data_IF_852914810595
#
_entry.id   IF_852914810595
#
_cell.length_a   1.000
_cell.length_b   1.000
_cell.length_c   1.000
_cell.angle_alpha   90.00
_cell.angle_beta   90.00
_cell.angle_gamma   90.00
#
_symmetry.space_group_name_H-M   'P 1'
#
loop_
_entity.id
_entity.type
_entity.pdbx_description
1 polymer ?
#
# COMPACT_ATOMS: atom_id res chain seq x y z
N UNK A 1 -18.72 10.97 -1.57
CA UNK A 1 -18.43 9.37 -0.54
C UNK A 1 -17.55 8.38 -1.27
N UNK A 2 -16.44 7.93 0.12
CA UNK A 2 -15.30 7.43 -0.52
C UNK A 2 -15.22 5.64 -0.84
N UNK A 3 -14.51 5.46 -1.63
CA UNK A 3 -14.28 4.21 -1.54
C UNK A 3 -13.39 3.57 -0.68
N UNK A 4 -13.59 2.24 -0.38
CA UNK A 4 -12.89 1.83 0.87
C UNK A 4 -12.08 0.55 -0.13
N UNK A 5 -10.68 1.06 -0.57
CA UNK A 5 -9.69 -0.31 -0.84
C UNK A 5 -8.82 -1.07 0.01
N UNK A 6 -8.35 -2.39 -0.55
CA UNK A 6 -7.46 -3.21 0.45
C UNK A 6 -6.42 -3.36 -0.41
N UNK A 7 -4.94 -2.98 -0.27
CA UNK A 7 -3.85 -2.99 -1.24
C UNK A 7 -2.79 -3.93 -0.18
N UNK A 8 -2.16 -5.15 -0.82
CA UNK A 8 -0.75 -5.15 -0.54
C UNK A 8 0.37 -5.52 -0.57
N UNK A 9 1.10 -4.65 -0.12
CA UNK A 9 2.69 -4.12 -0.43
C UNK A 9 3.52 -5.10 -0.28
N UNK A 10 4.72 -5.36 -0.86
CA UNK A 10 5.54 -5.87 -0.35
C UNK A 10 6.72 -5.28 -0.15
N UNK A 11 7.14 -4.96 0.88
CA UNK A 11 8.46 -3.71 1.15
C UNK A 11 9.89 -4.77 1.83
N UNK A 12 11.20 -4.11 1.20
CA UNK A 12 12.12 -4.12 1.97
C UNK A 12 12.12 -4.31 3.28
N UNK A 13 12.26 -5.35 4.35
CA UNK A 13 12.78 -4.90 5.71
C UNK A 13 13.11 -4.71 6.66
N UNK A 14 13.38 -3.00 6.45
CA UNK A 14 14.47 -2.23 6.70
C UNK A 14 13.44 -1.29 7.20
N UNK A 15 14.25 -0.12 8.24
CA UNK A 15 13.56 1.05 8.99
C UNK A 15 13.28 2.10 8.14
N UNK A 16 12.26 2.31 8.13
CA UNK A 16 11.47 3.48 7.00
C UNK A 16 10.70 2.99 6.08
N UNK A 17 11.09 2.06 5.58
CA UNK A 17 10.18 1.39 4.05
C UNK A 17 8.86 1.87 4.39
N UNK A 18 8.35 1.73 5.38
CA UNK A 18 6.36 1.35 5.59
C UNK A 18 6.34 2.64 5.55
N UNK A 19 6.80 3.67 6.07
CA UNK A 19 7.23 5.04 6.46
C UNK A 19 6.58 5.90 4.87
N UNK A 20 7.80 5.36 4.08
CA UNK A 20 7.95 6.15 2.81
C UNK A 20 6.75 5.84 1.66
N UNK A 21 6.43 4.40 2.14
CA UNK A 21 5.03 4.38 1.19
C UNK A 21 3.78 5.09 2.21
N UNK A 22 3.61 5.08 3.37
CA UNK A 22 2.40 5.29 3.97
C UNK A 22 2.38 6.79 3.76
N UNK A 23 3.59 7.99 3.87
CA UNK A 23 3.71 9.03 3.30
C UNK A 23 3.60 9.23 1.60
N UNK A 24 3.73 8.57 0.86
CA UNK A 24 3.73 8.95 -0.56
C UNK A 24 2.08 8.66 -0.81
N UNK A 25 1.52 7.66 -0.30
CA UNK A 25 0.27 7.63 -0.01
C UNK A 25 -0.82 8.78 -0.23
N UNK A 26 -0.12 9.23 1.62
CA UNK A 26 -1.35 10.44 2.17
C UNK A 26 -0.42 11.84 1.11
N UNK A 27 0.60 11.97 0.49
CA UNK A 27 0.91 13.00 -0.02
C UNK A 27 -0.25 13.13 -1.87
N UNK A 28 -1.19 11.85 -1.95
CA UNK A 28 -1.90 11.76 -2.72
C UNK A 28 -3.14 11.99 -2.21
N UNK A 29 -3.49 12.02 -0.91
CA UNK A 29 -4.97 12.59 -0.42
C UNK A 29 -5.44 11.54 0.07
N UNK A 30 -4.65 10.01 0.24
CA UNK A 30 -5.60 8.55 0.53
C UNK A 30 -5.80 8.66 1.80
N UNK A 31 -6.83 8.43 2.08
CA UNK A 31 -6.95 8.59 3.63
C UNK A 31 -6.70 6.63 4.30
N UNK A 32 -5.43 6.35 5.30
CA UNK A 32 -4.94 5.10 5.64
C UNK A 32 -5.57 4.77 6.83
N UNK A 33 -6.98 3.94 6.67
CA UNK A 33 -7.58 3.47 7.81
C UNK A 33 -7.12 2.25 8.43
N UNK A 34 -6.43 1.75 8.09
CA UNK A 34 -5.71 0.64 8.64
C UNK A 34 -4.40 -0.15 8.20
N UNK A 35 -3.30 -0.44 9.20
CA UNK A 35 -2.26 -1.21 8.54
C UNK A 35 -1.99 -2.41 8.97
N UNK A 36 -2.08 -3.20 8.39
CA UNK A 36 -1.58 -4.64 9.04
C UNK A 36 -0.29 -5.38 8.29
N UNK A 37 0.49 -5.31 9.52
CA UNK A 37 1.94 -6.28 8.86
C UNK A 37 1.56 -7.52 9.14
N UNK A 38 1.84 -8.32 7.33
CA UNK A 38 2.06 -9.97 7.98
C UNK A 38 3.49 -10.25 7.28
N UNK A 39 4.12 -10.93 9.02
CA UNK A 39 5.21 -11.15 9.10
C UNK A 39 5.77 -12.80 9.10
N UNK A 40 4.44 -13.42 9.05
CA UNK A 40 3.70 -15.30 8.95
C UNK A 40 3.78 -15.88 7.78
N UNK A 41 3.61 -14.89 6.83
CA UNK A 41 3.07 -15.40 5.50
C UNK A 41 3.94 -16.30 4.89
N UNK A 42 3.86 -17.19 4.41
CA UNK A 42 4.67 -18.32 3.69
C UNK A 42 5.28 -17.20 2.14
N UNK A 43 4.13 -16.56 1.79
CA UNK A 43 4.90 -16.20 0.75
C UNK A 43 5.33 -14.88 0.44
N UNK A 44 5.61 -14.74 1.30
CA UNK A 44 7.11 -13.13 1.69
C UNK A 44 8.12 -14.02 1.69
N UNK A 45 9.14 -13.02 0.56
CA UNK A 45 10.42 -14.18 0.36
C UNK A 45 11.04 -13.40 2.03
N UNK A 46 12.87 -13.97 1.59
CA UNK A 46 13.27 -13.38 3.07
C UNK A 46 13.98 -12.26 2.14
N UNK A 47 13.89 -11.08 3.74
CA UNK A 47 14.12 -9.87 3.51
C UNK A 47 13.24 -9.30 3.00
N UNK A 48 12.44 -9.41 2.93
CA UNK A 48 10.51 -8.52 2.56
C UNK A 48 9.77 -8.56 4.03
N UNK A 49 9.16 -7.51 3.72
CA UNK A 49 7.71 -7.98 4.78
C UNK A 49 6.48 -8.06 3.67
N UNK A 50 5.30 -8.19 4.22
CA UNK A 50 4.08 -7.80 3.39
C UNK A 50 3.34 -6.74 4.28
N UNK A 51 2.60 -5.54 3.71
CA UNK A 51 1.76 -5.19 4.70
C UNK A 51 0.60 -4.99 3.90
N UNK A 52 -0.41 -5.06 4.62
CA UNK A 52 -2.02 -4.93 3.99
C UNK A 52 -2.82 -3.59 4.46
N UNK A 53 -2.65 -2.46 3.37
CA UNK A 53 -3.48 -1.14 3.46
C UNK A 53 -4.77 -1.36 3.51
N UNK A 54 -6.08 -0.44 4.16
CA UNK A 54 -7.02 -0.23 3.79
C UNK A 54 -7.15 1.24 4.05
N UNK A 55 -7.17 1.32 2.67
CA UNK A 55 -7.68 2.85 1.99
C UNK A 55 -9.55 3.55 1.47
N UNK A 56 -8.99 4.43 1.70
CA UNK A 56 -10.38 5.23 1.80
C UNK A 56 -9.61 5.97 0.68
N UNK A 57 -10.39 6.05 -0.81
CA UNK A 57 -10.05 7.07 -2.03
C UNK A 57 -11.61 7.62 -2.16
N UNK A 58 -11.27 8.43 -2.84
CA UNK A 58 -13.01 9.61 -3.57
C UNK A 58 -13.38 8.53 -4.22
N UNK A 59 -12.57 8.66 -5.61
CA UNK A 59 -13.27 7.93 -6.64
C UNK A 59 -12.46 6.68 -7.25
N UNK A 60 -12.86 6.86 -8.49
CA UNK A 60 -11.92 5.75 -9.57
C UNK A 60 -10.65 6.14 -9.57
N UNK A 61 -10.79 7.35 -10.35
CA UNK A 61 -10.21 8.24 -10.97
C UNK A 61 -8.84 8.51 -9.74
N UNK A 62 -9.18 8.62 -8.61
CA UNK A 62 -8.36 9.01 -7.32
C UNK A 62 -7.38 7.95 -6.96
N UNK A 63 -8.36 6.73 -7.50
CA UNK A 63 -7.63 5.46 -7.01
C UNK A 63 -6.58 4.77 -8.25
N UNK A 64 -7.26 5.24 -9.11
CA UNK A 64 -5.93 5.07 -10.59
C UNK A 64 -5.11 6.09 -10.20
N UNK A 65 -4.82 6.88 -9.89
CA UNK A 65 -3.74 7.63 -9.51
C UNK A 65 -2.86 7.53 -8.72
N UNK A 66 -3.34 7.00 -7.52
CA UNK A 66 -2.32 5.67 -6.48
C UNK A 66 -1.94 4.57 -7.42
N UNK A 67 -2.82 4.21 -7.94
CA UNK A 67 -2.08 2.87 -8.43
C UNK A 67 -0.74 3.52 -9.53
N UNK A 68 -1.18 4.21 -10.48
CA UNK A 68 -0.14 5.02 -10.80
C UNK A 68 1.39 5.17 -10.51
N UNK A 69 0.87 6.19 -9.08
CA UNK A 69 2.23 6.22 -8.57
C UNK A 69 2.83 5.07 -7.41
N UNK A 70 2.44 3.89 -7.15
CA UNK A 70 2.70 3.05 -6.86
C UNK A 70 3.41 2.08 -8.30
N UNK A 71 3.00 2.30 -9.67
CA UNK A 71 3.61 1.54 -10.34
C UNK A 71 5.54 2.26 -10.82
N UNK A 72 5.00 3.56 -10.82
CA UNK A 72 6.26 4.56 -11.35
C UNK A 72 7.43 4.24 -10.29
N UNK A 73 6.75 3.90 -8.78
CA UNK A 73 7.88 4.04 -7.68
C UNK A 73 8.52 2.75 -7.86
N UNK A 74 7.91 1.51 -8.83
CA UNK A 74 8.38 0.00 -8.95
C UNK A 74 8.21 -0.73 -7.66
N UNK A 75 6.80 0.21 -6.95
CA UNK A 75 6.66 -0.91 -6.06
C UNK A 75 5.48 -2.16 -6.03
N UNK A 76 6.23 -3.00 -5.60
CA UNK A 76 5.52 -4.37 -5.49
C UNK A 76 4.41 -4.61 -5.10
N UNK A 77 2.92 -4.99 -5.26
CA UNK A 77 1.48 -4.27 -4.67
C UNK A 77 0.49 -5.29 -5.73
N UNK A 78 -0.48 -5.54 -4.97
CA UNK A 78 -2.11 -6.25 -5.42
C UNK A 78 -3.32 -5.97 -4.78
N UNK A 79 -3.81 -5.45 -5.18
CA UNK A 79 -5.15 -4.73 -5.10
C UNK A 79 -6.39 -5.73 -4.88
N UNK A 80 -6.39 -6.11 -3.52
CA UNK A 80 -7.22 -6.94 -3.22
C UNK A 80 -8.20 -6.59 -2.75
N UNK A 81 -9.12 -5.64 -2.86
CA UNK A 81 -10.32 -5.64 -2.81
C UNK A 81 -11.33 -4.29 -3.58
#
# INVERSE_FOLDING_TARGET
>A
MGRMVKIFILLKDKPGALKEVVDELASLSANIVEVVHDRLSSNVRAGTTGVTLSLETEDQKHMDKLIQHLKDKDIDFKVLT
#
